data_IF_853379487606
#
_entry.id   IF_853379487606
#
_cell.length_a   1.000
_cell.length_b   1.000
_cell.length_c   1.000
_cell.angle_alpha   90.00
_cell.angle_beta   90.00
_cell.angle_gamma   90.00
#
_symmetry.space_group_name_H-M   'P 1'
#
loop_
_entity.id
_entity.type
_entity.pdbx_description
1 polymer ?
#
# COMPACT_ATOMS: atom_id res chain seq x y z
N UNK A 1 4.44 -15.87 -6.90
CA UNK A 1 2.85 -16.26 -6.30
C UNK A 1 2.56 -14.91 -5.22
N UNK A 2 1.82 -14.37 -4.79
CA UNK A 2 1.44 -12.71 -3.92
C UNK A 2 1.06 -14.03 -2.89
N UNK A 3 1.75 -13.32 -1.60
CA UNK A 3 1.53 -13.89 -0.21
C UNK A 3 0.42 -13.59 0.09
N UNK A 4 -0.39 -14.72 1.14
CA UNK A 4 -1.62 -13.93 1.34
C UNK A 4 -1.18 -13.02 2.74
N UNK A 5 -1.74 -11.67 2.69
CA UNK A 5 -1.77 -10.67 3.75
C UNK A 5 -2.17 -11.27 4.97
N UNK A 6 -1.49 -11.33 6.02
CA UNK A 6 -1.76 -11.71 7.14
C UNK A 6 -3.35 -10.94 7.92
N UNK A 7 -3.89 -11.59 8.56
CA UNK A 7 -5.06 -11.22 9.57
C UNK A 7 -4.34 -9.58 10.01
N UNK A 8 -5.70 -8.88 10.26
CA UNK A 8 -4.90 -6.87 10.01
C UNK A 8 -4.38 -6.70 10.53
N UNK A 9 -4.59 -7.24 12.30
CA UNK A 9 -4.09 -6.99 13.47
C UNK A 9 -2.39 -8.23 13.90
N UNK A 10 -2.68 -8.85 13.06
CA UNK A 10 -1.08 -9.89 12.86
C UNK A 10 0.26 -9.22 12.16
N UNK A 11 1.49 -9.08 12.41
CA UNK A 11 2.71 -8.53 11.76
C UNK A 11 2.96 -9.41 10.56
N UNK A 12 3.35 -8.38 9.35
CA UNK A 12 3.63 -9.36 8.35
C UNK A 12 4.42 -10.23 8.36
N UNK A 13 4.62 -11.53 7.91
CA UNK A 13 5.24 -12.67 7.33
C UNK A 13 6.80 -12.07 6.78
N UNK A 14 7.63 -11.11 6.49
CA UNK A 14 8.42 -10.96 5.82
C UNK A 14 9.56 -12.53 5.57
N UNK A 15 9.65 -13.15 6.06
CA UNK A 15 10.52 -14.48 6.00
C UNK A 15 10.02 -15.07 4.36
N UNK A 16 8.41 -14.74 4.31
CA UNK A 16 8.03 -15.57 3.24
C UNK A 16 8.08 -14.94 2.17
N UNK A 17 8.52 -13.50 1.94
CA UNK A 17 8.85 -12.50 0.78
C UNK A 17 10.11 -11.97 0.91
N UNK A 18 11.09 -12.93 1.03
CA UNK A 18 12.56 -11.93 1.06
C UNK A 18 12.91 -10.83 0.09
N UNK A 19 12.00 -11.50 -1.47
CA UNK A 19 12.53 -10.56 -2.49
C UNK A 19 11.70 -8.96 -2.30
N UNK A 20 10.43 -9.51 -1.00
CA UNK A 20 9.85 -7.63 -1.09
C UNK A 20 10.88 -7.21 0.19
N UNK A 21 11.97 -7.85 0.59
CA UNK A 21 12.76 -7.15 2.01
C UNK A 21 13.62 -6.57 1.36
N UNK A 22 14.39 -7.28 -0.06
CA UNK A 22 15.22 -6.78 -0.63
C UNK A 22 15.06 -5.35 -1.44
N UNK A 23 13.90 -5.69 -2.22
CA UNK A 23 13.63 -4.54 -3.05
C UNK A 23 13.05 -3.11 -1.90
N UNK A 24 12.64 -3.32 -0.76
CA UNK A 24 12.23 -2.10 0.21
C UNK A 24 13.84 -1.56 1.01
N UNK A 25 14.42 -2.24 1.00
CA UNK A 25 15.95 -2.21 1.16
C UNK A 25 17.12 -1.32 -0.18
N UNK A 26 16.65 -1.80 -1.40
CA UNK A 26 16.93 -0.95 -2.23
C UNK A 26 16.27 0.61 -2.51
N UNK A 27 15.11 0.29 -2.08
CA UNK A 27 13.99 1.54 -2.28
C UNK A 27 14.49 2.53 -1.30
N UNK A 28 15.30 2.18 0.00
CA UNK A 28 16.05 3.06 1.27
C UNK A 28 17.07 3.91 1.06
N UNK A 29 17.82 3.01 0.07
CA UNK A 29 19.13 3.24 -0.53
C UNK A 29 19.01 4.47 -2.05
N UNK A 30 17.80 4.23 -2.57
CA UNK A 30 17.45 4.87 -4.03
C UNK A 30 18.08 4.32 -5.42
N UNK A 31 18.14 2.90 -4.91
CA UNK A 31 19.01 2.45 -6.15
C UNK A 31 17.79 1.06 -6.61
N UNK A 32 16.42 0.88 -6.32
CA UNK A 32 15.64 -0.27 -6.68
C UNK A 32 15.51 0.18 -7.87
N UNK A 33 15.17 -1.08 -8.72
CA UNK A 33 15.08 -1.37 -10.08
C UNK A 33 13.78 -1.26 -10.78
N UNK A 34 13.03 -0.80 -12.00
CA UNK A 34 11.99 -0.84 -12.06
C UNK A 34 10.64 -1.71 -11.78
N UNK A 35 11.39 -3.61 -11.95
CA UNK A 35 10.94 -4.39 -11.13
C UNK A 35 10.82 -4.35 -9.40
N UNK A 36 11.54 -3.80 -9.07
CA UNK A 36 11.61 -4.14 -7.81
C UNK A 36 10.49 -3.09 -6.98
N UNK A 37 10.32 -1.32 -8.01
CA UNK A 37 9.82 -0.29 -7.69
C UNK A 37 8.27 -1.35 -7.52
N UNK A 38 7.72 -1.69 -8.77
CA UNK A 38 6.32 -2.03 -9.38
C UNK A 38 6.10 -3.05 -8.48
N UNK A 39 7.06 -4.10 -7.75
CA UNK A 39 6.77 -5.07 -6.44
C UNK A 39 6.60 -4.63 -5.62
N UNK A 40 7.29 -3.55 -4.84
CA UNK A 40 6.88 -2.74 -3.67
C UNK A 40 5.81 -1.77 -3.92
N UNK A 41 5.12 -1.50 -4.62
CA UNK A 41 3.86 -1.00 -5.44
C UNK A 41 2.47 -2.21 -4.92
N UNK A 42 2.93 -3.22 -5.42
CA UNK A 42 2.24 -4.41 -5.34
C UNK A 42 1.90 -4.66 -4.36
N UNK A 43 2.96 -4.92 -3.40
CA UNK A 43 3.34 -5.88 -1.87
C UNK A 43 2.55 -4.26 -1.15
N UNK A 44 2.23 -3.83 -1.18
CA UNK A 44 2.22 -2.02 -0.29
C UNK A 44 0.81 -2.49 -0.34
N UNK A 45 0.13 -2.26 -1.37
CA UNK A 45 -1.35 -3.10 -1.59
C UNK A 45 -1.76 -3.82 -1.21
N UNK A 46 -1.34 -4.68 -1.17
CA UNK A 46 -1.27 -6.51 -0.33
C UNK A 46 -1.37 -6.14 1.19
N UNK A 47 -0.51 -5.56 2.14
CA UNK A 47 -0.21 -5.26 2.89
C UNK A 47 -0.85 -4.43 3.87
N UNK A 48 -1.63 -3.69 3.24
CA UNK A 48 -2.59 -2.50 3.24
C UNK A 48 -4.05 -3.26 3.41
N UNK A 49 -4.33 -5.07 2.51
CA UNK A 49 -5.27 -5.27 2.70
C UNK A 49 -6.36 -5.20 1.71
N UNK A 50 -5.64 -3.87 0.75
CA UNK A 50 -6.43 -3.37 0.06
C UNK A 50 -7.57 -3.64 -1.06
N UNK A 51 -6.84 -4.83 -1.84
CA UNK A 51 -8.23 -5.72 -2.48
C UNK A 51 -8.54 -6.94 -1.49
N UNK A 52 -8.49 -6.90 -0.45
CA UNK A 52 -8.98 -8.17 0.56
C UNK A 52 -10.42 -7.45 0.85
N UNK A 53 -11.46 -8.43 1.60
CA UNK A 53 -12.65 -7.90 2.50
C UNK A 53 -12.47 -7.59 3.72
N UNK A 54 -12.69 -6.41 3.68
CA UNK A 54 -12.18 -6.03 5.26
C UNK A 54 -12.93 -6.76 6.46
N UNK A 55 -14.47 -7.15 6.26
CA UNK A 55 -15.48 -7.52 7.13
C UNK A 55 -14.89 -8.65 7.74
N UNK A 56 -14.72 -8.68 9.03
CA UNK A 56 -14.55 -9.70 10.10
C UNK A 56 -15.97 -9.96 10.76
N UNK A 57 -16.90 -11.38 10.86
CA UNK A 57 -18.09 -11.09 11.23
C UNK A 57 -18.13 -11.38 12.87
N UNK A 58 -16.27 -12.01 13.02
CA UNK A 58 -16.48 -12.59 15.04
C UNK A 58 -16.21 -11.41 15.29
N UNK A 59 -16.12 -10.34 14.98
CA UNK A 59 -14.88 -9.05 15.40
C UNK A 59 -15.38 -7.88 14.71
N UNK A 60 -15.94 -6.86 14.80
CA UNK A 60 -15.63 -5.56 14.92
C UNK A 60 -14.56 -4.43 14.98
N UNK A 61 -14.12 -5.20 16.12
CA UNK A 61 -12.91 -4.21 16.29
C UNK A 61 -11.68 -4.72 15.19
N UNK A 62 -12.04 -6.05 14.69
CA UNK A 62 -10.99 -6.52 13.31
C UNK A 62 -11.04 -5.98 11.84
N UNK A 63 -12.69 -5.15 11.45
CA UNK A 63 -13.06 -4.85 10.80
C UNK A 63 -12.42 -3.61 10.86
N UNK A 64 -12.49 -2.87 12.04
CA UNK A 64 -11.99 -1.50 12.13
C UNK A 64 -10.95 -1.47 11.58
N UNK A 65 -9.82 -2.32 12.35
CA UNK A 65 -8.57 -3.00 11.65
C UNK A 65 -8.31 -3.10 10.41
N UNK A 66 -8.75 -3.31 10.05
CA UNK A 66 -8.93 -3.89 8.51
C UNK A 66 -9.03 -2.27 7.66
N UNK A 67 -10.16 -1.91 7.95
CA UNK A 67 -10.60 -0.78 7.29
C UNK A 67 -9.60 0.28 7.49
N UNK A 68 -8.92 0.34 8.30
CA UNK A 68 -8.05 1.66 8.80
C UNK A 68 -6.36 1.40 8.21
N UNK A 69 -6.19 -0.20 8.03
CA UNK A 69 -4.98 -0.37 7.01
C UNK A 69 -5.85 -0.13 5.19
N UNK A 70 -6.91 -0.58 4.97
CA UNK A 70 -7.65 -0.55 3.62
C UNK A 70 -7.54 0.86 3.20
N UNK A 71 -8.15 2.11 4.46
CA UNK A 71 -7.97 3.36 3.92
C UNK A 71 -6.35 3.92 3.06
N UNK A 72 -5.21 3.38 3.94
CA UNK A 72 -3.90 3.68 3.37
C UNK A 72 -3.45 3.20 2.31
N UNK A 73 -3.76 2.17 2.07
CA UNK A 73 -3.83 1.56 0.65
C UNK A 73 -4.79 2.04 -0.17
N UNK A 74 -5.92 2.62 -0.04
CA UNK A 74 -7.12 3.25 -1.13
C UNK A 74 -5.79 4.81 -0.88
N UNK A 75 -5.54 5.33 -0.33
CA UNK A 75 -4.90 6.79 -0.80
C UNK A 75 -3.55 6.98 -1.38
N UNK A 76 -2.87 5.63 -1.53
CA UNK A 76 -1.86 5.26 -2.11
C UNK A 76 -2.05 4.74 -3.59
N UNK A 77 -2.92 4.15 -3.80
CA UNK A 77 -3.31 4.15 -5.03
C UNK A 77 -4.83 4.80 -6.11
N UNK A 78 -5.21 5.68 -5.13
CA UNK A 78 -5.67 6.58 -5.16
C UNK A 78 -4.27 7.86 -6.30
N UNK A 79 -3.37 7.96 -5.56
CA UNK A 79 -2.10 8.58 -5.74
C UNK A 79 -1.68 8.49 -7.17
N UNK A 80 -1.46 6.82 -7.39
CA UNK A 80 -0.84 5.91 -8.62
C UNK A 80 -1.61 6.64 -9.57
N UNK A 81 -3.07 7.04 -9.21
CA UNK A 81 -4.03 7.05 -10.69
C UNK A 81 -4.68 8.11 -10.77
N UNK A 82 -3.81 9.57 -10.09
CA UNK A 82 -4.41 10.55 -10.07
C UNK A 82 -3.57 10.95 -11.90
N UNK A 83 -5.13 11.61 -12.54
CA UNK A 83 -4.62 12.47 -13.73
C UNK A 83 -3.52 14.07 -13.42
N UNK A 84 -2.83 13.69 -14.46
CA UNK A 84 -1.74 15.21 -14.19
C UNK A 84 -2.56 16.26 -14.00
N UNK A 85 -3.65 16.60 -15.48
CA UNK A 85 -4.42 17.59 -15.02
C UNK A 85 -5.00 17.95 -13.84
N UNK A 86 -5.24 16.91 -12.92
CA UNK A 86 -5.58 16.87 -11.36
C UNK A 86 -4.75 17.72 -10.19
N UNK A 87 -3.38 16.96 -10.55
CA UNK A 87 -2.28 17.22 -10.16
C UNK A 87 -2.23 18.69 -10.13
N UNK A 88 -1.80 19.63 -11.43
CA UNK A 88 -1.20 20.72 -11.68
C UNK A 88 -2.26 21.48 -11.39
N UNK A 89 -3.51 21.67 -11.42
CA UNK A 89 -5.04 22.72 -11.14
C UNK A 89 -4.82 22.39 -9.19
N UNK A 90 -4.44 20.88 -8.54
CA UNK A 90 -4.27 21.34 -7.11
C UNK A 90 -2.79 22.32 -6.99
N UNK A 91 -1.67 21.66 -7.37
CA UNK A 91 -0.66 22.79 -7.05
C UNK A 91 -1.09 23.99 -7.40
N UNK A 92 -1.22 24.90 -8.40
CA UNK A 92 -2.14 26.32 -8.42
C UNK A 92 -3.04 26.61 -7.83
N UNK A 93 -3.54 26.21 -7.28
CA UNK A 93 -4.63 26.37 -6.13
C UNK A 93 -4.12 26.51 -4.91
N UNK A 94 -2.71 25.80 -4.13
CA UNK A 94 -1.86 26.25 -3.23
C UNK A 94 -1.16 27.35 -3.15
N UNK A 95 -0.43 27.59 -4.49
CA UNK A 95 0.18 28.64 -4.75
C UNK A 95 -0.34 30.25 -4.74
N UNK A 96 -1.88 30.34 -4.84
CA UNK A 96 -2.74 31.28 -4.52
C UNK A 96 -3.41 31.77 -3.27
N UNK A 97 -3.04 30.47 -2.28
CA UNK A 97 -2.99 31.19 -0.79
C UNK A 97 -1.82 31.33 -0.42
#
# INVERSE_FOLDING_TARGET
MSIKAPEPYLPYPWADNIPLVYALKALSEGCASDAQQKLILRELLNLSGYYDLSYRPDSDRDTAFAEGKRFVGAQVLKMVNLPADFIEKAKEARTRK
#
